data_IF_632737853240
#
_entry.id   IF_632737853240
#
_cell.length_a   1.000
_cell.length_b   1.000
_cell.length_c   1.000
_cell.angle_alpha   90.00
_cell.angle_beta   90.00
_cell.angle_gamma   90.00
#
_symmetry.space_group_name_H-M   'P 1'
#
loop_
_entity.id
_entity.type
_entity.pdbx_description
1 polymer ?
#
# COMPACT_ATOMS: atom_id res chain seq x y z
N UNK A 1 28.42 -70.89 55.92
CA UNK A 1 28.47 -71.06 54.75
C UNK A 1 27.01 -70.79 54.31
N UNK A 2 26.76 -69.31 53.83
CA UNK A 2 25.41 -69.29 53.30
C UNK A 2 25.31 -68.83 51.67
N UNK A 3 24.84 -69.97 51.09
CA UNK A 3 24.15 -69.90 50.25
C UNK A 3 23.81 -68.79 49.78
N UNK A 4 24.27 -67.91 48.99
CA UNK A 4 23.14 -66.62 48.25
C UNK A 4 22.72 -67.95 46.76
N UNK A 5 20.93 -68.12 47.18
CA UNK A 5 20.31 -68.27 46.02
C UNK A 5 19.95 -67.25 45.11
N UNK A 6 21.05 -67.00 44.01
CA UNK A 6 20.72 -66.25 43.11
C UNK A 6 19.52 -67.15 42.15
N UNK A 7 18.37 -66.77 42.61
CA UNK A 7 17.28 -66.65 41.67
C UNK A 7 17.56 -66.26 40.74
N UNK A 8 17.86 -67.50 39.77
CA UNK A 8 17.88 -67.81 38.46
C UNK A 8 16.58 -66.58 37.72
N UNK A 9 16.43 -65.44 37.12
CA UNK A 9 15.55 -64.96 36.45
C UNK A 9 15.48 -65.73 35.20
N UNK A 10 14.30 -66.41 35.06
CA UNK A 10 13.87 -66.89 33.74
C UNK A 10 14.52 -65.80 32.33
N UNK A 11 15.11 -66.62 31.62
CA UNK A 11 16.16 -66.20 30.47
C UNK A 11 14.84 -65.31 29.34
N UNK A 12 14.53 -64.35 29.57
CA UNK A 12 13.27 -63.84 28.62
C UNK A 12 13.44 -64.15 27.19
N UNK A 13 12.69 -64.98 26.72
CA UNK A 13 12.72 -65.21 25.41
C UNK A 13 12.57 -64.54 24.48
N UNK A 14 13.01 -64.07 22.98
CA UNK A 14 13.73 -63.39 22.07
C UNK A 14 12.22 -62.59 21.69
N UNK A 15 11.19 -63.45 21.61
CA UNK A 15 9.69 -62.45 21.32
C UNK A 15 9.60 -61.68 22.42
N UNK A 16 9.98 -61.84 23.73
CA UNK A 16 9.78 -60.45 25.13
C UNK A 16 10.69 -59.31 24.52
N UNK A 17 11.76 -59.29 24.04
CA UNK A 17 12.76 -58.67 23.64
C UNK A 17 12.61 -57.68 22.42
N UNK A 18 11.81 -58.49 21.30
CA UNK A 18 11.14 -57.62 20.20
C UNK A 18 10.16 -57.02 20.65
N UNK A 19 9.02 -57.88 21.61
CA UNK A 19 7.57 -56.88 21.92
C UNK A 19 8.34 -55.70 23.06
N UNK A 20 8.96 -55.66 23.45
CA UNK A 20 9.83 -54.45 23.93
C UNK A 20 10.55 -53.04 23.51
N UNK A 21 11.34 -53.64 22.25
CA UNK A 21 11.93 -52.90 21.24
C UNK A 21 10.52 -52.15 20.47
N UNK A 22 9.23 -53.26 20.19
CA UNK A 22 7.88 -52.74 19.62
C UNK A 22 7.24 -51.78 20.26
N UNK A 23 7.12 -51.51 21.25
CA UNK A 23 6.68 -50.93 22.58
C UNK A 23 7.41 -49.76 22.23
N UNK A 24 8.54 -49.51 22.56
CA UNK A 24 9.59 -48.57 22.65
C UNK A 24 9.70 -47.41 21.33
N UNK A 25 9.62 -48.56 20.42
CA UNK A 25 9.37 -47.74 19.13
C UNK A 25 7.93 -46.86 18.45
N UNK A 26 6.86 -47.61 19.15
CA UNK A 26 5.83 -47.13 18.49
C UNK A 26 5.39 -46.04 19.35
N UNK A 27 6.29 -46.19 21.03
CA UNK A 27 6.02 -44.57 21.37
C UNK A 27 6.72 -43.58 20.81
N UNK A 28 7.45 -43.68 20.87
CA UNK A 28 8.53 -42.65 20.05
C UNK A 28 7.65 -42.56 18.44
N UNK A 29 7.72 -43.60 17.67
CA UNK A 29 6.89 -43.12 16.58
C UNK A 29 5.62 -42.79 16.21
N UNK A 30 4.95 -42.80 17.24
CA UNK A 30 3.54 -42.22 17.52
C UNK A 30 3.54 -40.80 17.81
N UNK A 31 4.95 -40.61 18.84
CA UNK A 31 5.42 -39.24 19.41
C UNK A 31 5.59 -38.09 18.42
N UNK A 32 6.32 -38.59 17.20
CA UNK A 32 6.41 -38.33 15.96
C UNK A 32 5.66 -37.78 14.99
N UNK A 33 4.71 -38.99 15.03
CA UNK A 33 3.73 -38.60 13.99
C UNK A 33 2.93 -37.46 14.72
N UNK A 34 2.15 -37.38 16.04
CA UNK A 34 1.47 -36.55 16.81
C UNK A 34 1.93 -35.68 16.24
N UNK A 35 3.45 -34.76 16.59
CA UNK A 35 3.66 -33.63 16.54
C UNK A 35 3.80 -33.15 15.03
N UNK A 36 4.19 -34.44 14.18
CA UNK A 36 3.98 -33.83 12.73
C UNK A 36 2.25 -33.07 12.29
N UNK A 37 1.72 -33.90 13.19
CA UNK A 37 0.54 -33.68 12.56
C UNK A 37 -0.19 -32.52 13.16
N UNK A 38 0.32 -32.14 14.69
CA UNK A 38 -0.15 -31.19 15.36
C UNK A 38 0.74 -29.92 14.69
N UNK A 39 2.08 -30.17 14.07
CA UNK A 39 2.59 -28.52 13.25
C UNK A 39 1.80 -28.62 11.98
N UNK A 40 1.29 -29.79 11.21
CA UNK A 40 0.68 -29.31 9.90
C UNK A 40 -0.67 -28.58 10.34
N UNK A 41 -1.63 -28.67 11.23
CA UNK A 41 -2.34 -27.57 12.01
C UNK A 41 -2.43 -26.69 11.79
N UNK A 42 -1.03 -26.39 12.95
CA UNK A 42 -0.67 -25.13 13.41
C UNK A 42 -0.38 -24.09 12.33
N UNK A 43 -0.04 -24.87 11.21
CA UNK A 43 0.54 -24.12 9.75
C UNK A 43 -0.53 -23.37 9.42
N UNK A 44 -1.31 -24.48 8.87
CA UNK A 44 -2.63 -24.37 8.49
C UNK A 44 -3.83 -23.16 9.00
N UNK A 45 -3.78 -23.07 10.38
CA UNK A 45 -4.52 -21.72 11.33
C UNK A 45 -3.41 -20.52 11.05
N UNK A 46 -2.34 -20.58 11.39
CA UNK A 46 -1.42 -19.74 10.80
C UNK A 46 -1.19 -19.03 9.44
N UNK A 47 -1.70 -19.63 8.50
CA UNK A 47 -1.84 -19.25 7.18
C UNK A 47 -2.67 -18.57 6.85
N UNK A 48 -4.13 -19.17 7.31
CA UNK A 48 -5.63 -18.37 7.69
C UNK A 48 -5.35 -17.32 7.97
N UNK A 49 -4.88 -17.11 9.39
CA UNK A 49 -5.01 -15.41 10.15
C UNK A 49 -4.14 -14.59 8.98
N UNK A 50 -2.69 -15.27 8.82
CA UNK A 50 -2.36 -14.36 7.92
C UNK A 50 -3.15 -13.71 6.87
N UNK A 51 -3.71 -14.88 6.08
CA UNK A 51 -4.35 -14.27 4.61
C UNK A 51 -5.94 -13.50 5.24
N UNK A 52 -6.57 -13.55 6.16
CA UNK A 52 -7.40 -12.93 7.13
C UNK A 52 -7.00 -11.82 6.69
N UNK A 53 -5.94 -11.00 7.51
CA UNK A 53 -5.19 -9.77 8.04
C UNK A 53 -5.10 -9.32 6.70
N UNK A 54 -4.43 -9.99 5.36
CA UNK A 54 -4.26 -9.24 4.36
C UNK A 54 -5.59 -9.20 3.50
N UNK A 55 -6.99 -10.23 3.41
CA UNK A 55 -8.03 -9.74 3.35
C UNK A 55 -8.03 -8.26 3.47
N UNK A 56 -8.11 -8.03 4.81
CA UNK A 56 -8.65 -6.85 5.42
C UNK A 56 -7.78 -5.55 5.55
N UNK A 57 -6.60 -5.97 4.86
CA UNK A 57 -5.35 -4.61 4.49
C UNK A 57 -5.55 -4.33 2.89
N UNK A 58 -6.13 -5.72 2.09
CA UNK A 58 -6.65 -5.04 0.55
C UNK A 58 -7.42 -4.37 0.80
N UNK A 59 -8.97 -4.65 1.71
CA UNK A 59 -9.93 -4.12 1.69
C UNK A 59 -9.93 -2.81 2.36
N UNK A 60 -9.10 -2.30 2.86
CA UNK A 60 -8.40 -1.18 3.46
C UNK A 60 -7.85 0.10 1.98
N UNK A 61 -6.98 -0.82 1.34
CA UNK A 61 -5.93 -0.41 0.92
C UNK A 61 -7.13 -0.49 -0.89
N UNK A 62 -7.77 -0.58 -0.90
CA UNK A 62 -8.93 -0.49 -2.00
C UNK A 62 -9.76 0.61 -1.77
N UNK A 63 -10.27 1.06 -0.87
CA UNK A 63 -10.80 2.08 -0.11
C UNK A 63 -9.92 3.53 -0.71
N UNK A 64 -8.80 3.35 -0.08
CA UNK A 64 -8.07 4.49 0.11
C UNK A 64 -7.65 4.98 -1.26
N UNK A 65 -7.25 3.46 -2.52
CA UNK A 65 -6.62 3.93 -3.74
C UNK A 65 -8.12 4.64 -4.64
N UNK A 66 -8.97 4.29 -3.89
CA UNK A 66 -9.94 4.85 -4.88
C UNK A 66 -10.07 6.42 -4.38
N UNK A 67 -10.06 6.77 -3.61
CA UNK A 67 -10.68 7.86 -2.99
C UNK A 67 -9.08 8.79 -3.45
N UNK A 68 -8.05 8.12 -3.41
CA UNK A 68 -6.43 9.13 -4.40
C UNK A 68 -6.65 8.94 -5.56
N UNK A 69 -7.23 8.20 -6.31
CA UNK A 69 -7.76 8.33 -8.14
C UNK A 69 -8.63 9.39 -7.87
N UNK A 70 -9.60 9.66 -6.97
CA UNK A 70 -10.68 10.40 -7.24
C UNK A 70 -10.36 11.82 -7.00
N UNK A 71 -9.49 12.07 -6.07
CA UNK A 71 -9.03 13.74 -5.63
C UNK A 71 -7.96 14.10 -6.97
N UNK A 72 -7.14 12.92 -7.09
CA UNK A 72 -5.92 12.95 -8.05
C UNK A 72 -6.56 13.28 -9.81
N UNK A 73 -7.75 12.59 -9.88
CA UNK A 73 -8.81 13.16 -11.03
C UNK A 73 -9.27 14.85 -11.02
N UNK A 74 -9.69 14.96 -9.56
CA UNK A 74 -10.29 16.59 -9.68
C UNK A 74 -9.41 17.81 -9.66
N UNK A 75 -8.20 17.42 -8.82
CA UNK A 75 -7.05 18.34 -9.17
C UNK A 75 -6.50 18.18 -10.41
N UNK A 76 -6.41 17.12 -11.52
CA UNK A 76 -6.28 17.04 -12.95
C UNK A 76 -6.96 18.62 -13.39
N UNK A 77 -8.32 17.58 -13.52
CA UNK A 77 -9.50 18.95 -14.07
C UNK A 77 -9.00 20.57 -13.42
N UNK A 78 -9.24 20.61 -12.34
CA UNK A 78 -8.64 22.04 -11.40
C UNK A 78 -7.79 22.64 -12.31
N UNK A 79 -6.52 21.79 -12.51
CA UNK A 79 -5.32 22.72 -13.36
C UNK A 79 -5.53 22.32 -14.91
N UNK A 80 -6.26 21.58 -15.46
CA UNK A 80 -6.76 22.31 -17.24
C UNK A 80 -7.45 23.32 -16.99
N UNK A 81 -8.15 23.92 -15.90
CA UNK A 81 -8.79 25.00 -15.76
C UNK A 81 -8.11 26.45 -16.11
N UNK A 82 -7.21 26.51 -14.32
CA UNK A 82 -6.04 26.59 -14.70
C UNK A 82 -5.24 27.14 -15.42
N UNK A 83 -4.68 25.80 -16.59
CA UNK A 83 -3.80 25.94 -18.02
C UNK A 83 -4.68 26.33 -19.17
N UNK A 84 -5.98 26.59 -19.08
CA UNK A 84 -6.71 27.53 -20.20
C UNK A 84 -7.06 28.72 -19.95
N UNK A 85 -6.22 29.58 -18.89
CA UNK A 85 -5.96 30.57 -18.49
C UNK A 85 -4.87 31.39 -19.22
N UNK A 86 -5.08 32.25 -20.39
CA UNK A 86 -4.02 32.63 -21.47
C UNK A 86 -2.82 34.16 -20.16
N UNK A 87 -1.72 33.78 -20.02
CA UNK A 87 -0.31 34.40 -19.16
C UNK A 87 -1.41 35.73 -19.44
N UNK A 88 -1.34 36.52 -20.28
CA UNK A 88 -1.32 37.82 -20.66
C UNK A 88 -2.52 38.26 -19.97
N UNK A 89 -3.82 37.49 -19.63
CA UNK A 89 -4.86 38.19 -19.05
C UNK A 89 -4.17 38.15 -17.39
N UNK A 90 -3.57 37.68 -16.80
CA UNK A 90 -3.53 37.78 -15.49
C UNK A 90 -3.21 38.92 -14.75
N UNK A 91 -3.36 39.57 -16.06
CA UNK A 91 -2.63 41.08 -15.17
C UNK A 91 -4.18 41.78 -14.71
N UNK A 92 -5.10 40.92 -15.03
CA UNK A 92 -6.62 41.23 -14.57
C UNK A 92 -6.64 40.58 -13.31
N UNK A 93 -7.30 41.42 -12.52
CA UNK A 93 -7.74 40.89 -10.88
C UNK A 93 -8.89 39.61 -11.23
N UNK A 94 -9.85 39.49 -11.98
CA UNK A 94 -10.89 38.65 -12.13
C UNK A 94 -9.90 37.26 -12.96
N UNK A 95 -9.32 37.64 -13.57
CA UNK A 95 -8.78 36.55 -14.57
C UNK A 95 -7.78 35.76 -13.15
N UNK A 96 -6.65 36.38 -12.45
CA UNK A 96 -6.22 36.08 -11.40
C UNK A 96 -6.89 35.38 -10.60
N UNK A 97 -8.30 35.55 -9.76
CA UNK A 97 -8.90 35.13 -9.10
C UNK A 97 -9.49 33.52 -9.52
N UNK A 98 -9.87 33.48 -10.95
CA UNK A 98 -10.15 32.88 -11.34
C UNK A 98 -8.98 31.39 -11.79
N UNK A 99 -7.79 31.99 -11.90
CA UNK A 99 -6.61 31.03 -11.98
C UNK A 99 -6.35 30.21 -10.86
N UNK A 100 -6.24 31.20 -9.36
CA UNK A 100 -5.93 31.09 -8.23
C UNK A 100 -6.80 30.18 -7.81
N UNK A 101 -8.58 30.31 -7.74
CA UNK A 101 -9.48 29.23 -7.48
C UNK A 101 -9.35 27.83 -8.36
N UNK A 102 -8.76 27.64 -9.40
CA UNK A 102 -8.17 26.69 -9.93
C UNK A 102 -6.94 25.96 -9.27
N UNK A 103 -5.88 26.84 -9.30
CA UNK A 103 -4.98 26.54 -8.63
C UNK A 103 -4.10 25.86 -7.19
N UNK A 104 -4.98 26.91 -6.60
CA UNK A 104 -5.04 26.29 -4.93
C UNK A 104 -4.89 25.82 -4.51
N UNK A 105 -6.10 24.15 -4.94
CA UNK A 105 -6.57 22.96 -4.05
C UNK A 105 -4.93 22.26 -4.46
N UNK A 106 -4.36 22.03 -5.66
CA UNK A 106 -3.30 21.45 -6.14
C UNK A 106 -2.07 21.82 -4.74
N UNK A 107 -2.14 23.00 -4.94
CA UNK A 107 -0.85 23.93 -3.77
C UNK A 107 -0.85 23.88 -2.65
N UNK A 108 -2.50 23.31 -1.96
CA UNK A 108 -2.73 23.31 -0.88
C UNK A 108 -2.61 21.76 -0.25
N UNK A 109 -2.53 20.63 -1.76
CA UNK A 109 -2.82 19.46 -0.92
C UNK A 109 -2.08 18.71 -1.87
N UNK A 110 -1.62 17.64 -1.96
CA UNK A 110 -1.06 16.33 -2.51
C UNK A 110 -1.68 14.92 -2.24
N UNK A 111 -2.72 14.24 -3.15
CA UNK A 111 -3.36 13.41 -2.83
C UNK A 111 -1.92 11.88 -3.28
N UNK A 112 -1.58 11.13 -2.07
CA UNK A 112 -0.97 10.55 -2.48
C UNK A 112 -1.71 8.64 -1.80
N UNK A 113 -1.90 8.16 -2.60
CA UNK A 113 -1.90 6.65 -2.00
C UNK A 113 -0.26 5.78 -1.33
N UNK A 114 -0.95 5.28 -0.51
CA UNK A 114 0.64 4.67 0.21
C UNK A 114 -0.27 3.31 0.66
N UNK A 115 -0.13 2.22 0.24
CA UNK A 115 -0.25 0.83 0.42
C UNK A 115 -0.29 0.31 2.05
N UNK A 116 -1.24 -0.66 3.02
CA UNK A 116 -0.90 -1.15 4.25
C UNK A 116 0.30 -2.23 3.91
N UNK A 117 1.38 -2.25 4.67
CA UNK A 117 2.33 -3.28 4.30
C UNK A 117 2.97 -3.87 5.81
N UNK A 118 1.58 -4.10 6.45
CA UNK A 118 1.42 -4.67 8.59
C UNK A 118 1.66 -6.11 7.99
N UNK A 119 0.72 -6.68 6.84
CA UNK A 119 0.99 -8.03 7.20
C UNK A 119 1.75 -8.75 5.91
N UNK A 120 2.08 -8.08 5.06
CA UNK A 120 2.77 -8.13 3.93
C UNK A 120 4.51 -8.22 4.08
N UNK A 121 4.89 -7.58 5.53
CA UNK A 121 5.83 -7.74 6.16
C UNK A 121 6.15 -8.81 7.09
N UNK A 122 4.87 -9.01 7.62
CA UNK A 122 5.00 -10.13 8.29
C UNK A 122 5.39 -11.34 7.93
N UNK A 123 4.52 -11.65 6.52
CA UNK A 123 4.56 -12.53 5.37
C UNK A 123 5.91 -12.93 4.73
N UNK A 124 6.76 -12.12 4.26
CA UNK A 124 8.35 -12.13 4.26
C UNK A 124 8.84 -12.05 4.75
N UNK A 125 8.96 -12.04 6.73
CA UNK A 125 9.60 -12.21 7.32
C UNK A 125 9.62 -13.78 7.65
N UNK A 126 8.35 -14.37 7.35
CA UNK A 126 8.93 -15.73 7.96
C UNK A 126 7.12 -16.53 7.35
N UNK A 127 6.24 -15.54 7.29
CA UNK A 127 4.63 -16.44 6.98
C UNK A 127 4.59 -16.96 6.09
N UNK A 128 5.55 -16.44 4.60
CA UNK A 128 5.19 -17.46 3.76
C UNK A 128 5.67 -18.87 3.86
N UNK A 129 6.43 -19.49 4.67
CA UNK A 129 6.41 -20.86 4.98
C UNK A 129 5.03 -21.14 5.35
N UNK A 130 4.26 -20.47 5.49
CA UNK A 130 2.94 -21.40 6.05
C UNK A 130 1.65 -21.76 5.07
N UNK A 131 2.27 -21.14 4.21
CA UNK A 131 1.64 -20.53 2.69
C UNK A 131 1.91 -21.82 2.38
N UNK A 132 1.23 -22.76 1.72
CA UNK A 132 1.79 -24.27 0.81
C UNK A 132 1.44 -24.04 -0.64
N UNK A 133 0.34 -23.28 -1.05
CA UNK A 133 -0.26 -23.05 -2.08
C UNK A 133 1.23 -21.58 -3.02
N UNK A 134 1.71 -22.38 -3.72
CA UNK A 134 2.54 -20.95 -4.80
C UNK A 134 1.98 -19.91 -5.04
N UNK A 135 0.41 -20.64 -5.54
CA UNK A 135 -0.51 -19.33 -6.95
C UNK A 135 -0.61 -18.49 -5.69
N UNK A 136 -1.14 -18.71 -4.58
CA UNK A 136 -1.19 -17.82 -3.55
C UNK A 136 -0.24 -16.72 -3.69
N UNK A 137 1.42 -17.46 -3.16
CA UNK A 137 2.34 -16.19 -2.97
C UNK A 137 2.76 -15.56 -4.09
N UNK A 138 2.34 -16.02 -5.26
CA UNK A 138 2.93 -15.64 -6.74
C UNK A 138 2.06 -14.16 -6.69
N UNK A 139 0.73 -14.73 -6.27
CA UNK A 139 -0.44 -13.59 -6.84
C UNK A 139 -0.35 -12.91 -5.98
N UNK A 140 0.20 -13.04 -4.56
CA UNK A 140 0.30 -11.68 -3.36
C UNK A 140 1.44 -11.13 -3.98
N UNK A 141 2.22 -11.76 -4.18
CA UNK A 141 3.98 -10.91 -4.68
C UNK A 141 3.56 -9.77 -5.89
N UNK A 142 2.67 -10.26 -6.35
CA UNK A 142 2.39 -9.11 -7.98
C UNK A 142 1.78 -8.11 -7.65
N UNK A 143 1.03 -8.08 -6.56
CA UNK A 143 0.06 -6.84 -6.32
C UNK A 143 1.22 -6.14 -5.69
N UNK A 144 2.14 -6.53 -4.66
CA UNK A 144 3.45 -5.65 -3.60
C UNK A 144 3.72 -5.55 -4.76
N UNK A 145 5.01 -6.71 -5.76
CA UNK A 145 5.85 -5.76 -6.40
C UNK A 145 5.72 -5.01 -7.31
N UNK A 146 4.27 -4.97 -7.47
CA UNK A 146 3.76 -3.79 -8.46
C UNK A 146 3.61 -2.02 -7.73
N UNK A 147 3.30 -2.16 -6.37
CA UNK A 147 3.29 -0.89 -5.55
C UNK A 147 4.44 0.11 -5.79
N UNK A 148 5.78 -0.27 -5.46
CA UNK A 148 6.62 0.16 -6.14
C UNK A 148 6.88 0.77 -6.96
N UNK A 149 6.12 0.93 -8.08
CA UNK A 149 5.79 1.82 -9.32
C UNK A 149 5.19 3.21 -9.26
N UNK A 150 4.30 2.87 -8.04
CA UNK A 150 3.60 3.88 -7.11
C UNK A 150 4.31 4.70 -6.55
N UNK A 151 4.90 3.93 -5.77
CA UNK A 151 6.37 4.87 -4.86
C UNK A 151 6.89 5.45 -5.33
N UNK A 152 7.38 4.81 -6.66
CA UNK A 152 8.56 5.98 -7.75
C UNK A 152 7.78 7.41 -7.65
N UNK A 153 6.53 6.77 -8.65
CA UNK A 153 5.97 7.62 -9.16
C UNK A 153 5.56 8.82 -8.03
N UNK A 154 5.14 8.89 -7.13
CA UNK A 154 4.84 9.45 -5.44
C UNK A 154 6.06 10.58 -5.30
N UNK A 155 7.21 9.64 -5.33
CA UNK A 155 8.33 10.69 -5.50
C UNK A 155 8.51 11.83 -6.20
N UNK A 156 9.07 11.40 -7.51
CA UNK A 156 8.72 12.47 -8.57
C UNK A 156 7.18 13.49 -8.78
N UNK A 157 6.12 12.69 -8.47
CA UNK A 157 5.11 13.82 -8.65
C UNK A 157 5.37 14.71 -7.26
N UNK A 158 5.96 14.54 -6.05
CA UNK A 158 6.06 15.50 -4.52
C UNK A 158 7.16 16.10 -5.07
N UNK A 159 7.83 15.78 -6.13
CA UNK A 159 9.08 17.03 -6.65
C UNK A 159 8.76 17.73 -7.53
N UNK A 160 7.63 17.33 -8.38
CA UNK A 160 7.26 18.29 -9.12
C UNK A 160 6.17 19.67 -8.73
N UNK A 161 5.30 18.73 -7.39
CA UNK A 161 4.80 19.67 -6.67
C UNK A 161 5.55 20.67 -5.65
N UNK A 162 6.85 20.16 -5.21
CA UNK A 162 7.31 21.35 -4.70
C UNK A 162 8.21 22.22 -5.41
N UNK A 163 8.51 21.64 -6.87
CA UNK A 163 9.13 22.88 -7.94
C UNK A 163 8.12 23.84 -8.24
N UNK A 164 6.74 23.46 -8.11
CA UNK A 164 5.30 24.45 -8.42
C UNK A 164 5.39 25.04 -7.24
N UNK A 165 5.61 24.90 -6.17
CA UNK A 165 5.56 25.77 -5.25
C UNK A 165 5.95 26.91 -4.62
N UNK A 166 7.64 26.64 -5.04
CA UNK A 166 8.57 27.28 -5.20
C UNK A 166 8.57 28.43 -6.24
N UNK A 167 8.01 27.91 -7.18
CA UNK A 167 7.96 28.66 -8.40
C UNK A 167 6.91 29.62 -8.47
N UNK A 168 5.90 29.04 -7.58
CA UNK A 168 4.51 30.22 -7.49
C UNK A 168 4.52 30.90 -6.45
N UNK A 169 5.15 30.70 -5.51
CA UNK A 169 5.88 31.90 -4.44
C UNK A 169 7.09 32.78 -4.43
N UNK A 170 7.67 32.77 -5.67
CA UNK A 170 8.31 33.84 -6.12
C UNK A 170 7.43 34.60 -6.91
N UNK A 171 6.29 34.46 -7.44
CA UNK A 171 5.62 35.03 -8.64
C UNK A 171 4.39 35.67 -7.78
N UNK A 172 3.99 34.26 -6.98
CA UNK A 172 2.64 35.10 -6.18
C UNK A 172 2.31 35.25 -4.64
N UNK A 173 1.47 35.66 -4.15
CA UNK A 173 1.06 35.86 -2.32
C UNK A 173 0.67 34.65 -2.46
N UNK A 174 1.07 33.62 -2.21
CA UNK A 174 0.38 32.22 -1.74
C UNK A 174 -0.32 32.38 0.15
N UNK A 175 -1.36 31.92 0.26
CA UNK A 175 -2.10 31.52 1.75
C UNK A 175 -1.34 30.51 1.73
N UNK A 176 -1.35 30.49 3.23
CA UNK A 176 -1.15 28.92 4.31
C UNK A 176 -1.77 28.13 3.25
N UNK A 177 -1.19 27.00 3.35
CA UNK A 177 -1.79 26.21 2.74
C UNK A 177 -2.93 25.59 3.71
N UNK A 178 -4.17 25.27 2.97
CA UNK A 178 -5.63 24.46 4.05
C UNK A 178 -5.18 22.80 4.61
N UNK A 179 -5.21 22.96 5.99
CA UNK A 179 -5.52 21.81 6.71
C UNK A 179 -6.20 20.49 5.99
N UNK A 180 -7.54 20.84 5.53
CA UNK A 180 -8.26 19.98 4.92
C UNK A 180 -9.13 20.62 3.93
N UNK A 181 -9.11 19.93 3.05
CA UNK A 181 -9.68 19.86 1.73
C UNK A 181 -11.13 20.30 1.75
N UNK A 182 -12.28 20.14 1.93
CA UNK A 182 -13.21 20.57 1.69
C UNK A 182 -14.12 21.54 2.29
N UNK A 183 -13.77 21.96 3.16
CA UNK A 183 -14.19 23.27 4.19
C UNK A 183 -13.80 24.59 3.68
N UNK A 184 -11.75 24.36 3.58
CA UNK A 184 -11.38 25.58 4.14
C UNK A 184 -10.44 26.26 2.43
N UNK A 185 -10.38 25.48 1.70
CA UNK A 185 -9.91 25.72 -0.14
C UNK A 185 -10.86 26.93 -0.44
N UNK A 186 -11.94 26.77 -0.87
CA UNK A 186 -13.15 27.84 -0.80
C UNK A 186 -12.87 29.33 0.14
N UNK A 187 -12.58 28.76 1.33
CA UNK A 187 -12.33 30.20 1.88
C UNK A 187 -10.98 30.60 1.86
N UNK A 188 -10.17 29.89 1.28
CA UNK A 188 -8.50 30.77 0.98
C UNK A 188 -8.26 31.47 -0.70
N UNK A 189 -9.65 31.13 -1.02
CA UNK A 189 -9.49 32.00 -2.49
C UNK A 189 -9.77 33.35 -2.07
N UNK A 190 -8.77 33.93 -2.16
CA UNK A 190 -8.59 35.63 -2.00
C UNK A 190 -9.08 36.08 -3.50
N UNK A 191 -10.27 36.70 -2.81
CA UNK A 191 -11.34 37.40 -4.39
C UNK A 191 -10.98 38.89 -4.16
N UNK A 192 -10.89 39.35 -5.55
CA UNK A 192 -10.74 40.85 -5.60
C UNK A 192 -9.14 41.37 -4.67
N UNK A 193 -8.27 40.37 -5.08
CA UNK A 193 -7.04 40.21 -4.05
C UNK A 193 -5.86 40.16 -5.80
N UNK A 194 -4.80 41.13 -5.57
CA UNK A 194 -4.24 40.77 -6.38
C UNK A 194 -3.08 40.12 -5.80
N UNK A 195 -3.17 38.58 -6.49
CA UNK A 195 -2.25 37.33 -6.11
C UNK A 195 -0.97 37.54 -6.51
N UNK A 196 -0.97 37.85 -7.85
CA UNK A 196 0.31 38.41 -8.47
C UNK A 196 1.30 39.29 -8.46
N UNK A 197 2.28 38.99 -7.45
CA UNK A 197 2.97 40.15 -7.18
C UNK A 197 4.19 40.88 -8.15
N UNK A 198 4.40 39.76 -9.29
CA UNK A 198 5.65 39.98 -10.02
C UNK A 198 4.70 39.35 -11.55
N UNK A 199 4.89 40.34 -12.58
CA UNK A 199 4.39 39.48 -13.96
C UNK A 199 5.85 39.73 -14.93
N UNK A 200 6.41 38.81 -14.61
CA UNK A 200 6.98 38.00 -15.46
C UNK A 200 7.18 37.05 -16.10
N UNK A 201 6.70 37.42 -17.61
CA UNK A 201 5.87 36.39 -18.58
C UNK A 201 6.75 35.56 -18.96
N UNK A 202 7.90 35.51 -19.28
CA UNK A 202 9.26 34.18 -19.15
C UNK A 202 9.20 32.95 -17.72
N UNK A 203 9.03 33.89 -16.72
CA UNK A 203 8.87 32.94 -15.12
C UNK A 203 7.50 32.37 -15.33
N UNK A 204 6.21 33.58 -15.82
CA UNK A 204 4.78 33.04 -15.18
C UNK A 204 4.78 31.58 -16.20
N UNK A 205 5.54 31.91 -17.64
CA UNK A 205 5.44 30.97 -18.84
C UNK A 205 6.29 29.63 -18.48
N UNK A 206 6.96 29.40 -17.17
CA UNK A 206 7.82 28.42 -16.91
C UNK A 206 7.03 27.97 -15.89
N UNK A 207 6.42 28.39 -14.95
CA UNK A 207 5.40 27.71 -13.74
C UNK A 207 4.64 27.41 -14.59
N UNK A 208 3.81 27.67 -16.00
CA UNK A 208 2.68 27.54 -16.87
C UNK A 208 3.49 25.51 -17.09
N UNK A 209 4.94 25.53 -17.76
CA UNK A 209 5.13 24.75 -17.82
C UNK A 209 5.46 23.24 -17.13
N UNK A 210 5.96 23.96 -15.44
CA UNK A 210 5.80 23.35 -14.53
C UNK A 210 4.54 22.62 -14.29
N UNK A 211 3.74 23.71 -14.04
CA UNK A 211 2.18 22.55 -13.94
C UNK A 211 1.83 21.73 -15.03
N UNK A 212 1.90 22.15 -15.97
CA UNK A 212 2.21 21.01 -17.19
C UNK A 212 2.78 19.37 -17.07
N UNK A 213 3.79 19.88 -16.30
CA UNK A 213 4.84 18.37 -16.40
C UNK A 213 3.88 17.80 -15.20
N UNK A 214 4.06 18.64 -13.67
CA UNK A 214 3.19 18.40 -12.37
C UNK A 214 1.92 17.41 -13.10
N UNK A 215 0.84 17.30 -14.04
CA UNK A 215 -0.38 17.28 -14.30
C UNK A 215 0.26 16.03 -14.81
N UNK A 216 1.63 15.39 -15.68
CA UNK A 216 1.75 14.55 -16.43
C UNK A 216 2.35 13.48 -15.43
N UNK A 217 2.81 13.85 -14.11
CA UNK A 217 2.98 13.11 -12.86
C UNK A 217 1.96 12.26 -12.55
N UNK A 218 0.87 13.10 -12.18
CA UNK A 218 -0.69 13.10 -11.49
C UNK A 218 -1.23 11.87 -12.50
N UNK A 219 -1.45 12.18 -13.83
CA UNK A 219 -1.91 10.95 -14.56
C UNK A 219 -1.04 9.82 -15.22
N UNK A 220 0.36 9.89 -14.74
CA UNK A 220 0.83 8.55 -14.39
C UNK A 220 0.27 7.80 -13.30
N UNK A 221 0.42 8.69 -12.13
CA UNK A 221 -0.02 8.11 -10.18
C UNK A 221 -1.62 7.67 -11.00
N UNK A 222 -2.45 8.42 -11.54
CA UNK A 222 -4.18 8.08 -11.41
C UNK A 222 -4.18 6.33 -12.01
N UNK A 223 -3.34 6.15 -13.40
CA UNK A 223 -3.01 5.26 -14.24
C UNK A 223 -2.31 3.73 -13.39
N UNK A 224 -1.76 4.25 -12.54
CA UNK A 224 -0.91 3.22 -12.01
C UNK A 224 -1.62 2.76 -10.64
N UNK A 225 -2.22 4.02 -10.24
CA UNK A 225 -3.08 3.43 -8.84
C UNK A 225 -4.71 2.72 -9.34
N UNK A 226 -4.69 3.03 -10.82
CA UNK A 226 -6.09 2.14 -11.42
C UNK A 226 -5.70 0.38 -11.40
N UNK A 227 -4.08 0.77 -12.25
CA UNK A 227 -3.71 -1.01 -12.00
C UNK A 227 -3.52 -0.85 -10.98
N UNK A 228 -3.16 -1.01 -9.29
CA UNK A 228 -2.54 -1.70 -8.33
C UNK A 228 -4.00 -1.71 -7.93
N UNK A 229 -5.34 -0.87 -8.16
CA UNK A 229 -6.47 -1.22 -7.85
C UNK A 229 -7.48 -2.47 -8.32
N UNK A 230 -7.17 -2.72 -9.55
CA UNK A 230 -7.34 -3.88 -10.04
C UNK A 230 -6.85 -5.13 -10.18
N UNK A 231 -5.50 -5.44 -9.54
CA UNK A 231 -4.88 -5.68 -9.35
C UNK A 231 -4.95 -6.41 -7.43
N UNK A 232 -5.32 -5.72 -6.55
CA UNK A 232 -6.04 -5.85 -5.55
C UNK A 232 -6.78 -6.12 -5.00
N UNK A 233 -7.77 -6.03 -5.93
CA UNK A 233 -9.39 -6.45 -6.10
C UNK A 233 -9.30 -8.34 -6.21
N UNK A 234 -8.68 -8.26 -7.85
CA UNK A 234 -8.40 -9.91 -8.14
C UNK A 234 -7.92 -10.24 -7.12
N UNK A 235 -7.01 -10.01 -6.72
CA UNK A 235 -6.22 -10.99 -5.21
C UNK A 235 -7.58 -11.16 -4.30
N UNK A 236 -7.89 -10.02 -3.58
CA UNK A 236 -8.90 -10.10 -2.75
C UNK A 236 -10.01 -11.10 -2.79
N UNK A 237 -10.41 -10.88 -3.97
CA UNK A 237 -11.49 -11.86 -4.87
C UNK A 237 -11.03 -13.63 -4.46
N UNK A 238 -9.69 -13.73 -4.81
CA UNK A 238 -9.12 -14.95 -4.87
C UNK A 238 -8.74 -15.55 -3.84
N UNK A 239 -8.34 -14.80 -2.88
CA UNK A 239 -7.97 -15.04 -1.63
C UNK A 239 -9.32 -15.38 -0.49
N UNK A 240 -10.46 -14.51 -0.73
CA UNK A 240 -11.29 -15.12 -0.36
C UNK A 240 -12.02 -16.37 -0.47
N UNK A 241 -11.69 -16.37 -2.07
CA UNK A 241 -12.20 -17.96 -2.35
C UNK A 241 -11.48 -19.05 -2.23
N UNK A 242 -9.97 -19.20 -2.03
CA UNK A 242 -9.44 -20.28 -1.82
C UNK A 242 -9.75 -20.47 0.00
N UNK A 243 -9.86 -19.61 0.49
CA UNK A 243 -9.63 -19.41 1.86
C UNK A 243 -11.40 -19.36 2.37
N UNK A 244 -12.17 -19.66 1.72
CA UNK A 244 -13.58 -19.48 2.73
C UNK A 244 -13.40 -17.99 3.19
N UNK A 245 -13.26 -16.86 3.19
CA UNK A 245 -13.60 -15.98 3.51
C UNK A 245 -14.26 -14.86 3.04
N UNK A 246 -15.05 -13.72 3.83
CA UNK A 246 -15.74 -12.94 3.52
C UNK A 246 -15.40 -11.38 3.45
#
# INVERSE_FOLDING_TARGET
MEVHAHTHTARKKWTHYFWEFLMLFLAVFCGFLAENYRETIINKEKAHHYIQNLVADLKADTADVNFAIYYNQLWSDHLDSALQIPIDRLKNINTQDTFFYHFLPYYSWLQVFIQNDNTITQLKAGGFNFIRNEKVVDSINLVYNFYRNIVFNNEYYNTCSWDITRKAQELMDMPTPSLTIEENIPKQVLQNKEVFIKYDMPAIRQLYSMIRNAKGAMATSILFEKQYREKAVRLLTYLQKEYHLD
#
